data_IF_813568866080
#
_entry.id   IF_813568866080
#
_cell.length_a   1.000
_cell.length_b   1.000
_cell.length_c   1.000
_cell.angle_alpha   90.00
_cell.angle_beta   90.00
_cell.angle_gamma   90.00
#
_symmetry.space_group_name_H-M   'P 1'
#
loop_
_entity.id
_entity.type
_entity.pdbx_description
1 polymer ?
#
# COMPACT_ATOMS: atom_id res chain seq x y z
N UNK A 1 7.70 14.56 -3.03
CA UNK A 1 7.92 14.16 -1.66
C UNK A 1 7.90 14.62 -0.68
N UNK A 2 7.78 14.05 0.56
CA UNK A 2 6.83 14.46 1.60
C UNK A 2 6.38 15.80 1.56
N UNK A 3 7.07 16.81 1.68
CA UNK A 3 6.98 18.23 1.72
C UNK A 3 5.85 18.72 0.80
N UNK A 4 5.97 17.97 -0.18
CA UNK A 4 4.60 18.44 -1.68
C UNK A 4 3.13 17.85 -0.90
N UNK A 5 3.54 16.87 -0.02
CA UNK A 5 2.04 16.03 0.39
C UNK A 5 1.76 16.58 1.62
N UNK A 6 1.81 18.06 2.18
CA UNK A 6 1.80 18.74 3.32
C UNK A 6 2.50 18.03 4.79
N UNK A 7 3.56 17.53 4.83
CA UNK A 7 4.22 17.50 5.31
C UNK A 7 3.98 16.38 6.74
N UNK A 8 5.00 15.64 7.65
CA UNK A 8 4.07 14.70 8.54
C UNK A 8 2.59 15.19 8.87
N UNK A 9 1.75 13.76 9.39
CA UNK A 9 0.79 14.27 10.02
C UNK A 9 0.62 14.83 11.28
N UNK A 10 -0.25 15.74 11.83
CA UNK A 10 -0.61 16.56 12.53
C UNK A 10 -1.36 15.31 13.78
N UNK A 11 -1.13 15.96 14.64
CA UNK A 11 -1.96 15.10 15.82
C UNK A 11 -3.37 14.47 15.45
N UNK A 12 -3.79 15.66 15.05
CA UNK A 12 -5.64 15.13 14.88
C UNK A 12 -5.58 14.62 13.12
N UNK A 13 -4.95 14.57 12.74
CA UNK A 13 -4.97 13.92 11.24
C UNK A 13 -4.72 12.04 11.50
N UNK A 14 -3.61 11.96 12.68
CA UNK A 14 -3.23 10.84 12.98
C UNK A 14 -4.37 10.19 13.76
N UNK A 15 -5.31 10.26 14.76
CA UNK A 15 -6.47 10.01 15.36
C UNK A 15 -7.43 10.04 14.39
N UNK A 16 -7.77 10.76 13.17
CA UNK A 16 -8.92 10.59 12.25
C UNK A 16 -8.43 9.43 10.90
N UNK A 17 -6.66 9.03 10.68
CA UNK A 17 -6.33 8.12 10.18
C UNK A 17 -6.15 7.05 10.64
N UNK A 18 -6.30 6.61 11.97
CA UNK A 18 -6.26 5.48 12.68
C UNK A 18 -7.29 5.08 13.01
N UNK A 19 -8.63 6.00 12.61
CA UNK A 19 -9.91 5.35 12.93
C UNK A 19 -10.27 4.12 11.49
N UNK A 20 -9.56 4.44 10.84
CA UNK A 20 -9.34 3.75 9.19
C UNK A 20 -9.64 1.85 9.70
N UNK A 21 -10.73 1.21 9.40
CA UNK A 21 -10.74 0.04 9.57
C UNK A 21 -9.89 -0.71 8.95
N UNK A 22 -9.01 -0.39 7.51
CA UNK A 22 -7.72 -1.36 6.84
C UNK A 22 -6.61 -0.41 7.33
N UNK A 23 -6.41 0.41 8.71
CA UNK A 23 -5.30 0.63 8.82
C UNK A 23 -4.11 -0.24 8.63
N UNK A 24 -3.54 -1.29 9.36
CA UNK A 24 -3.00 -2.44 9.70
C UNK A 24 -2.47 -2.67 7.83
N UNK A 25 -3.27 -2.92 7.26
CA UNK A 25 -3.33 -3.38 5.79
C UNK A 25 -2.33 -2.25 5.46
N UNK A 26 -3.22 -0.94 5.01
CA UNK A 26 -2.70 0.32 4.79
C UNK A 26 -0.73 0.95 4.99
N UNK A 27 -0.44 0.66 6.46
CA UNK A 27 0.67 0.55 7.07
C UNK A 27 1.59 -0.63 6.62
N UNK A 28 1.11 -1.76 6.45
CA UNK A 28 1.64 -2.65 5.46
C UNK A 28 2.05 -2.71 4.41
N UNK A 29 1.41 -1.72 3.58
CA UNK A 29 1.51 -1.64 2.47
C UNK A 29 2.72 -0.30 2.06
N UNK A 30 2.55 0.39 2.99
CA UNK A 30 3.55 1.83 3.02
C UNK A 30 4.87 1.09 3.50
N UNK A 31 4.93 0.12 4.32
CA UNK A 31 6.09 -0.81 4.64
C UNK A 31 6.91 -1.33 3.39
N UNK A 32 6.13 -2.07 2.57
CA UNK A 32 6.50 -2.05 1.54
C UNK A 32 6.95 -1.48 0.55
N UNK A 33 6.28 -0.64 0.19
CA UNK A 33 6.75 0.36 -0.66
C UNK A 33 8.29 0.81 -1.01
N UNK A 34 8.38 1.04 0.83
CA UNK A 34 9.94 1.30 1.06
C UNK A 34 10.65 0.51 1.31
N UNK A 35 10.33 -0.50 1.51
CA UNK A 35 11.60 -2.00 1.39
C UNK A 35 11.52 -2.20 -0.01
N UNK A 36 11.08 -1.72 -0.97
CA UNK A 36 10.49 -2.48 -2.22
C UNK A 36 12.24 -1.62 -3.36
N UNK A 37 12.75 -0.82 -2.58
CA UNK A 37 13.62 -0.07 -3.47
C UNK A 37 15.17 -0.69 -3.36
N UNK A 38 15.41 -2.05 -3.19
CA UNK A 38 16.54 -2.13 -3.51
C UNK A 38 16.31 -2.88 -4.65
N UNK A 39 18.09 -2.25 -5.22
CA UNK A 39 18.72 -1.92 -6.65
C UNK A 39 19.00 -3.94 -7.06
N UNK A 40 18.85 -4.45 -8.27
CA UNK A 40 18.77 -5.43 -8.90
C UNK A 40 18.15 -6.86 -7.74
N UNK A 41 17.41 -6.32 -7.48
CA UNK A 41 16.39 -7.68 -6.29
C UNK A 41 15.79 -8.51 -7.74
N UNK A 42 16.17 -9.70 -7.63
CA UNK A 42 14.90 -10.58 -8.66
C UNK A 42 13.56 -10.14 -8.07
N UNK A 43 12.59 -10.27 -8.98
CA UNK A 43 11.10 -10.10 -8.91
C UNK A 43 10.69 -10.79 -9.86
N UNK A 44 9.40 -11.40 -9.24
CA UNK A 44 8.59 -12.25 -10.58
C UNK A 44 8.13 -10.42 -11.29
N UNK A 45 7.77 -11.05 -12.78
CA UNK A 45 7.27 -10.35 -13.87
C UNK A 45 5.45 -10.09 -13.18
N UNK A 46 5.00 -9.05 -14.04
CA UNK A 46 3.78 -8.74 -13.78
C UNK A 46 2.72 -10.11 -14.13
N UNK A 47 3.07 -10.99 -15.19
CA UNK A 47 2.59 -11.98 -15.69
C UNK A 47 2.43 -13.13 -14.13
N UNK A 48 3.21 -12.79 -13.24
CA UNK A 48 2.98 -14.02 -11.84
C UNK A 48 1.46 -13.51 -11.33
N UNK A 49 1.48 -12.72 -11.51
CA UNK A 49 0.42 -12.02 -10.50
C UNK A 49 -1.09 -11.82 -10.75
N UNK A 50 -1.28 -11.87 -12.41
CA UNK A 50 -2.51 -11.94 -13.01
C UNK A 50 -3.68 -12.56 -12.76
N UNK A 51 -3.21 -13.92 -12.32
CA UNK A 51 -4.38 -14.98 -11.96
C UNK A 51 -5.07 -14.27 -10.11
N UNK A 52 -4.16 -13.85 -9.49
CA UNK A 52 -4.30 -13.67 -8.37
C UNK A 52 -4.90 -11.87 -8.60
N UNK A 53 -4.45 -11.26 -9.13
CA UNK A 53 -5.74 -9.97 -9.39
C UNK A 53 -6.63 -9.90 -10.05
N UNK A 54 -7.02 -10.76 -10.97
CA UNK A 54 -8.43 -11.36 -11.46
C UNK A 54 -9.13 -11.86 -10.58
N UNK A 55 -8.64 -12.80 -9.64
CA UNK A 55 -9.55 -13.05 -8.90
C UNK A 55 -9.79 -12.36 -7.89
N UNK A 56 -8.78 -10.98 -7.37
CA UNK A 56 -9.63 -9.51 -6.32
C UNK A 56 -10.81 -9.48 -6.98
N UNK A 57 -10.49 -9.21 -8.71
CA UNK A 57 -11.60 -7.97 -9.42
C UNK A 57 -13.03 -9.29 -9.59
N UNK A 58 -12.91 -10.34 -9.78
CA UNK A 58 -14.17 -11.32 -9.27
C UNK A 58 -14.56 -11.14 -7.92
N UNK A 59 -14.26 -11.06 -7.14
CA UNK A 59 -14.66 -11.00 -5.44
C UNK A 59 -15.51 -9.47 -5.53
N UNK A 60 -14.62 -8.71 -6.18
CA UNK A 60 -15.52 -7.06 -5.96
C UNK A 60 -16.72 -7.08 -6.38
N UNK A 61 -16.39 -7.71 -7.79
CA UNK A 61 -17.79 -7.09 -8.86
C UNK A 61 -18.94 -8.29 -8.54
N UNK A 62 -19.00 -9.24 -7.74
CA UNK A 62 -19.90 -10.47 -7.60
C UNK A 62 -20.35 -9.77 -6.47
#
# INVERSE_FOLDING_TARGET
SLQLQGGPMSATEVLEFEANPHLQDIIQVRLLDDAGKVADLQTYPFTHFVDLLQALVDQHCT
#
